data_IF_749448775208
#
_entry.id   IF_749448775208
#
_cell.length_a   1.000
_cell.length_b   1.000
_cell.length_c   1.000
_cell.angle_alpha   90.00
_cell.angle_beta   90.00
_cell.angle_gamma   90.00
#
_symmetry.space_group_name_H-M   'P 1'
#
loop_
_entity.id
_entity.type
_entity.pdbx_description
1 polymer ?
#
# COMPACT_ATOMS: atom_id res chain seq x y z
N UNK A 1 -4.83 17.35 -26.45
CA UNK A 1 -5.87 16.11 -27.29
C UNK A 1 -5.27 15.02 -28.01
N UNK A 2 -5.43 13.90 -26.90
CA UNK A 2 -5.38 12.75 -27.62
C UNK A 2 -5.77 11.56 -26.89
N UNK A 3 -7.01 11.02 -26.51
CA UNK A 3 -6.75 9.89 -26.32
C UNK A 3 -6.11 8.88 -27.46
N UNK A 4 -5.22 7.75 -27.06
CA UNK A 4 -4.54 7.41 -28.11
C UNK A 4 -5.73 6.48 -29.24
N UNK A 5 -6.02 6.79 -30.06
CA UNK A 5 -6.66 5.86 -31.74
C UNK A 5 -6.66 4.70 -31.15
N UNK A 6 -7.89 3.97 -30.96
CA UNK A 6 -8.18 2.27 -30.63
C UNK A 6 -7.33 1.99 -32.21
N UNK A 7 -6.59 0.84 -31.82
CA UNK A 7 -6.34 -0.23 -32.64
C UNK A 7 -7.50 -0.55 -33.48
N UNK A 8 -7.30 -0.69 -35.04
CA UNK A 8 -8.56 -1.33 -35.88
C UNK A 8 -8.79 -2.52 -34.89
N UNK A 9 -10.44 -3.00 -35.49
CA UNK A 9 -10.60 -4.19 -34.63
C UNK A 9 -10.49 -5.75 -35.22
N UNK A 10 -9.12 -6.15 -35.64
CA UNK A 10 -9.08 -7.11 -36.08
C UNK A 10 -7.60 -7.63 -35.34
N UNK A 11 -7.10 -7.15 -34.14
CA UNK A 11 -5.76 -7.36 -33.46
C UNK A 11 -6.32 -7.88 -31.83
N UNK A 12 -6.94 -8.90 -32.34
CA UNK A 12 -8.22 -9.33 -30.77
C UNK A 12 -7.37 -10.00 -29.80
N UNK A 13 -5.48 -10.32 -29.72
CA UNK A 13 -5.05 -10.86 -28.68
C UNK A 13 -4.10 -10.44 -28.51
N UNK A 14 -3.53 -9.18 -29.07
CA UNK A 14 -2.00 -9.21 -29.00
C UNK A 14 -1.62 -7.76 -28.34
N UNK A 15 -3.09 -6.79 -27.79
CA UNK A 15 -2.55 -5.09 -27.96
C UNK A 15 -2.33 -5.17 -26.61
N UNK A 16 -3.29 -5.62 -25.48
CA UNK A 16 -3.23 -5.70 -23.96
C UNK A 16 -2.06 -6.10 -23.27
N UNK A 17 -1.55 -6.66 -24.18
CA UNK A 17 0.05 -7.12 -23.96
C UNK A 17 1.04 -5.86 -24.33
N UNK A 18 1.13 -5.50 -25.12
CA UNK A 18 1.77 -4.85 -25.77
C UNK A 18 2.52 -2.97 -24.95
N UNK A 19 3.69 -3.23 -25.05
CA UNK A 19 4.51 -2.49 -24.07
C UNK A 19 4.30 -0.89 -24.21
N UNK A 20 2.94 -0.68 -24.82
CA UNK A 20 2.62 0.93 -25.34
C UNK A 20 0.94 1.35 -25.22
N UNK A 21 0.32 0.22 -25.01
CA UNK A 21 -1.00 -0.22 -24.52
C UNK A 21 -1.30 0.70 -23.45
N UNK A 22 -1.74 2.00 -23.22
CA UNK A 22 -2.30 2.49 -21.84
C UNK A 22 -4.33 1.98 -21.99
N UNK A 23 -4.37 1.08 -21.29
CA UNK A 23 -5.77 0.94 -20.48
C UNK A 23 -6.85 1.98 -20.85
N UNK A 24 -8.35 1.72 -20.67
CA UNK A 24 -9.24 2.42 -20.80
C UNK A 24 -9.49 2.95 -19.80
N UNK A 25 -9.96 4.55 -19.88
CA UNK A 25 -10.26 5.38 -18.81
C UNK A 25 -11.73 5.98 -18.65
N UNK A 26 -12.24 6.69 -18.20
CA UNK A 26 -13.27 6.93 -18.10
C UNK A 26 -13.05 8.28 -17.96
N UNK A 27 -12.02 9.05 -17.43
CA UNK A 27 -11.73 10.94 -17.22
C UNK A 27 -10.96 11.23 -18.16
N UNK A 28 -10.51 11.69 -19.07
CA UNK A 28 -9.30 12.51 -19.83
C UNK A 28 -8.72 13.22 -18.78
N UNK A 29 -7.58 12.68 -17.90
CA UNK A 29 -6.27 13.42 -17.56
C UNK A 29 -4.77 13.45 -18.16
N UNK A 30 -3.43 13.85 -17.70
CA UNK A 30 -2.78 13.44 -18.19
C UNK A 30 -1.77 12.41 -17.50
N UNK A 31 -1.86 12.01 -16.15
CA UNK A 31 -1.94 10.64 -15.75
C UNK A 31 -3.04 10.23 -14.66
N UNK A 32 -3.12 8.34 -14.72
CA UNK A 32 -3.86 8.26 -13.73
C UNK A 32 -3.67 8.59 -12.26
N UNK A 33 -4.85 8.86 -11.43
CA UNK A 33 -4.93 9.60 -10.40
C UNK A 33 -4.73 8.03 -9.19
N UNK A 34 -4.45 8.48 -8.12
CA UNK A 34 -4.54 7.46 -7.02
C UNK A 34 -5.82 7.31 -6.71
N UNK A 35 -6.00 5.82 -6.17
CA UNK A 35 -7.11 5.56 -6.01
C UNK A 35 -6.57 5.15 -4.24
N UNK A 36 -8.34 5.29 -3.29
CA UNK A 36 -8.09 5.58 -1.76
C UNK A 36 -8.47 4.44 -0.77
N UNK A 37 -8.51 3.10 -1.90
CA UNK A 37 -8.47 1.65 -1.16
C UNK A 37 -7.83 1.37 -0.32
N UNK A 38 -8.36 1.04 0.67
CA UNK A 38 -7.39 0.19 1.86
C UNK A 38 -6.06 -0.76 1.02
N UNK A 39 -5.12 -1.12 1.38
CA UNK A 39 -3.96 -2.15 1.48
C UNK A 39 -3.85 -2.92 1.93
N UNK A 40 -3.48 -3.87 1.60
CA UNK A 40 -2.80 -4.87 2.18
C UNK A 40 -1.62 -4.61 2.89
N UNK A 41 -1.13 -5.48 4.26
CA UNK A 41 0.10 -5.09 5.08
C UNK A 41 0.11 -6.81 5.55
N UNK A 42 1.47 -7.08 5.44
CA UNK A 42 2.37 -8.17 5.76
C UNK A 42 3.21 -7.84 6.73
N UNK A 43 3.28 -8.90 7.70
CA UNK A 43 4.48 -8.25 8.73
C UNK A 43 4.62 -10.16 9.51
N UNK A 44 6.11 -10.31 9.79
CA UNK A 44 6.47 -11.32 10.44
C UNK A 44 7.77 -11.15 11.45
N UNK A 45 8.19 -11.79 12.28
CA UNK A 45 9.11 -11.26 13.34
C UNK A 45 8.19 -10.79 14.55
N UNK A 46 9.21 -10.35 15.66
CA UNK A 46 8.35 -9.26 16.82
C UNK A 46 7.17 -8.78 16.44
N UNK A 47 6.17 -9.42 16.98
CA UNK A 47 5.09 -8.88 17.29
C UNK A 47 4.00 -9.04 16.21
N UNK A 48 4.38 -9.62 14.99
CA UNK A 48 3.57 -9.82 13.93
C UNK A 48 2.33 -9.95 13.85
N UNK A 49 1.74 -10.72 15.05
CA UNK A 49 0.68 -10.84 15.67
C UNK A 49 -0.43 -9.46 15.55
N UNK A 50 0.41 -8.33 15.90
CA UNK A 50 -0.77 -6.82 15.98
C UNK A 50 -1.09 -6.45 15.04
N UNK A 51 -0.73 -7.09 13.70
CA UNK A 51 -0.98 -6.94 12.16
C UNK A 51 -2.17 -8.02 12.00
N UNK A 52 -3.48 -7.41 12.11
CA UNK A 52 -4.36 -8.05 11.95
C UNK A 52 -5.69 -7.24 11.61
N UNK A 53 -6.74 -7.81 10.89
CA UNK A 53 -7.48 -7.07 10.76
C UNK A 53 -8.16 -5.29 9.62
N UNK A 54 -8.67 -4.93 9.91
CA UNK A 54 -8.48 -3.46 9.45
C UNK A 54 -7.74 -2.38 10.13
N UNK A 55 -6.41 -1.52 10.07
CA UNK A 55 -5.71 -0.44 10.64
C UNK A 55 -6.03 0.35 10.05
N UNK A 56 -5.91 1.81 10.79
CA UNK A 56 -5.28 2.77 10.05
C UNK A 56 -3.98 2.72 9.82
N UNK A 57 -3.48 3.70 8.62
CA UNK A 57 -2.26 3.75 8.28
C UNK A 57 -1.10 4.32 9.14
N UNK A 58 -1.96 5.06 10.20
CA UNK A 58 -0.71 5.30 11.05
C UNK A 58 -0.47 4.69 12.17
N UNK A 59 -0.95 3.43 12.55
CA UNK A 59 -0.76 2.64 13.36
C UNK A 59 0.26 1.53 12.94
N UNK A 60 0.73 1.51 11.87
CA UNK A 60 1.85 0.73 11.39
C UNK A 60 3.09 1.57 12.48
N UNK A 61 3.30 2.60 12.25
CA UNK A 61 4.22 3.40 13.14
C UNK A 61 4.34 3.04 14.67
N UNK A 62 3.35 2.98 15.12
CA UNK A 62 3.08 2.24 16.39
C UNK A 62 3.16 0.99 16.71
N UNK A 63 2.83 -0.42 16.00
CA UNK A 63 3.38 -1.35 16.09
C UNK A 63 4.78 -1.27 15.22
N UNK A 64 5.74 -1.11 14.46
CA UNK A 64 6.89 -0.76 14.60
C UNK A 64 7.55 -0.45 15.66
N UNK A 65 7.22 0.60 16.41
CA UNK A 65 7.99 1.61 17.60
C UNK A 65 7.86 0.60 18.57
N UNK A 66 7.16 -0.18 19.26
CA UNK A 66 6.60 -0.99 19.94
C UNK A 66 7.25 -2.11 20.15
N UNK A 67 6.88 -3.03 18.80
CA UNK A 67 8.37 -4.11 18.15
C UNK A 67 9.52 -3.56 18.55
N UNK A 68 10.31 -2.42 18.22
CA UNK A 68 11.83 -2.15 17.93
C UNK A 68 12.30 -1.62 19.78
N UNK A 69 11.26 -1.52 20.21
CA UNK A 69 11.25 -0.76 22.21
C UNK A 69 11.89 1.02 21.72
N UNK A 70 11.27 1.68 20.64
CA UNK A 70 11.47 2.67 20.18
C UNK A 70 10.52 3.97 20.92
N UNK A 71 11.16 4.79 21.18
CA UNK A 71 10.23 5.61 22.41
C UNK A 71 9.53 5.48 23.25
N UNK A 72 8.76 6.28 24.15
CA UNK A 72 8.69 6.66 25.49
C UNK A 72 7.16 6.83 25.79
N UNK A 73 6.27 6.36 24.22
CA UNK A 73 4.89 6.33 24.72
C UNK A 73 4.41 5.20 25.69
N UNK A 74 3.01 5.65 25.78
CA UNK A 74 2.07 4.71 26.92
C UNK A 74 2.76 3.33 26.79
N UNK A 75 2.29 2.65 25.96
CA UNK A 75 2.54 1.19 25.19
C UNK A 75 3.66 0.47 25.92
N UNK A 76 4.85 1.37 25.64
CA UNK A 76 6.16 0.64 25.90
C UNK A 76 6.72 0.78 26.95
N UNK A 77 6.05 1.59 28.02
CA UNK A 77 6.97 1.77 29.08
C UNK A 77 6.78 0.32 29.98
N UNK A 78 6.03 -0.78 29.99
CA UNK A 78 6.04 -1.93 30.55
C UNK A 78 6.81 -2.88 30.04
N UNK A 79 7.07 -3.00 28.66
CA UNK A 79 7.82 -3.96 27.68
C UNK A 79 9.21 -3.30 27.36
N UNK A 80 9.75 -1.97 27.36
CA UNK A 80 11.07 -2.39 27.06
C UNK A 80 11.62 -1.17 28.34
N UNK A 81 11.27 -0.39 28.94
CA UNK A 81 11.37 0.81 29.80
C UNK A 81 11.80 -0.08 31.57
N UNK A 82 10.43 -0.90 31.55
CA UNK A 82 11.02 -2.02 33.08
C UNK A 82 11.70 -2.89 33.11
N UNK A 83 12.69 -2.87 31.27
CA UNK A 83 13.52 -4.07 31.17
C UNK A 83 14.81 -3.73 31.19
N UNK A 84 15.16 -2.46 31.57
CA UNK A 84 16.50 -2.13 31.66
C UNK A 84 16.87 -2.27 32.33
N UNK A 85 18.21 -2.68 32.70
CA UNK A 85 19.50 -2.94 33.92
C UNK A 85 19.47 -1.73 34.24
#
# INVERSE_FOLDING_TARGET
>A
MSCVKHPPFNQRGRLAEADGYHQVRNVPSKYAVHAGEDVALYAMGPMAHLVRGVLEQHVVGHIIHYAACLGDGVTLRSRCLDRRP
#
